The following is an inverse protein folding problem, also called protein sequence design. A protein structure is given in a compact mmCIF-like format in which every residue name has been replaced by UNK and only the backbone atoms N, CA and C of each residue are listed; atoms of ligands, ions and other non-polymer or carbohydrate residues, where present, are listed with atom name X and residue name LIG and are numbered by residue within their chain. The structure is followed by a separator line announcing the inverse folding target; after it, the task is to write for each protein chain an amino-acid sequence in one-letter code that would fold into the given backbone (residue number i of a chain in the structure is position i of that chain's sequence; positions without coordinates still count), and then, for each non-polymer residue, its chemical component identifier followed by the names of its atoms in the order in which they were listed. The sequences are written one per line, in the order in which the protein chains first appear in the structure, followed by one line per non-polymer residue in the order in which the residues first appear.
data_IF_001873793864
#
_entry.id   IF_001873793864
#
_cell.length_a   1.000
_cell.length_b   1.000
_cell.length_c   1.000
_cell.angle_alpha   90.00
_cell.angle_beta   90.00
_cell.angle_gamma   90.00
#
_symmetry.space_group_name_H-M   'P 1'
#
loop_
_entity.id
_entity.type
_entity.pdbx_description
1 polymer ?
#
# COMPACT_ATOMS: atom_id res chain seq x y z
N UNK A 1 6.66 -24.81 27.89
CA UNK A 1 5.70 -23.33 27.44
C UNK A 1 7.31 -22.30 28.32
N UNK A 2 7.27 -21.47 29.50
CA UNK A 2 7.91 -20.56 29.85
C UNK A 2 9.64 -20.86 30.07
N UNK A 3 10.14 -22.12 30.25
CA UNK A 3 11.74 -22.07 29.84
C UNK A 3 11.99 -22.41 28.61
N UNK A 4 11.05 -22.27 27.20
CA UNK A 4 11.28 -22.71 26.16
C UNK A 4 11.19 -21.09 25.31
N UNK A 5 10.24 -20.66 26.05
CA UNK A 5 9.89 -19.10 25.51
C UNK A 5 11.11 -17.84 26.06
N UNK A 6 11.67 -18.69 27.50
CA UNK A 6 13.23 -17.76 27.79
C UNK A 6 14.56 -18.19 27.29
N UNK A 7 14.71 -19.45 26.30
CA UNK A 7 15.37 -19.73 25.15
C UNK A 7 15.45 -18.74 24.10
N UNK A 8 14.47 -18.87 23.74
CA UNK A 8 14.33 -17.87 22.24
C UNK A 8 14.31 -16.44 22.91
N UNK A 9 14.37 -15.75 23.66
CA UNK A 9 14.20 -14.36 23.87
C UNK A 9 15.49 -14.03 24.10
N UNK A 10 16.21 -14.95 24.52
CA UNK A 10 18.04 -14.94 24.54
C UNK A 10 18.35 -14.64 23.95
N UNK A 11 18.40 -15.57 22.36
CA UNK A 11 19.03 -15.65 21.20
C UNK A 11 18.67 -14.46 19.96
N UNK A 12 19.43 -14.66 19.44
CA UNK A 12 19.69 -13.41 18.02
C UNK A 12 17.93 -14.09 16.97
N UNK A 13 17.37 -12.73 17.12
CA UNK A 13 16.10 -12.96 16.29
C UNK A 13 15.93 -11.94 14.88
N UNK A 14 15.99 -12.82 13.52
CA UNK A 14 15.79 -11.54 12.53
C UNK A 14 16.46 -12.53 11.08
N UNK A 15 15.92 -11.70 10.25
CA UNK A 15 15.76 -12.32 8.75
C UNK A 15 17.56 -11.36 8.63
N UNK A 16 18.48 -11.46 7.50
CA UNK A 16 19.50 -10.94 7.08
C UNK A 16 19.71 -11.14 6.04
N UNK A 17 19.16 -10.19 5.13
CA UNK A 17 19.20 -10.15 3.73
C UNK A 17 20.70 -9.37 3.16
N UNK A 18 21.54 -10.19 2.94
CA UNK A 18 22.77 -9.35 2.99
C UNK A 18 23.10 -9.80 1.22
N UNK A 19 23.84 -8.68 0.23
CA UNK A 19 24.06 -8.63 -0.50
C UNK A 19 25.39 -8.06 -1.12
N UNK A 20 26.64 -8.75 -0.86
CA UNK A 20 28.05 -8.21 -1.10
C UNK A 20 28.23 -7.63 -2.33
N UNK A 21 27.79 -7.83 -3.35
CA UNK A 21 27.68 -6.89 -4.24
C UNK A 21 26.52 -6.80 -5.14
N UNK A 22 25.86 -5.67 -4.79
CA UNK A 22 24.80 -4.96 -5.61
C UNK A 22 24.46 -4.22 -6.57
N UNK A 23 24.81 -3.95 -7.81
CA UNK A 23 24.29 -3.19 -9.29
C UNK A 23 23.32 -2.64 -8.79
N UNK A 24 23.61 -1.48 -8.67
CA UNK A 24 22.37 -0.52 -8.39
C UNK A 24 21.63 0.34 -9.64
N UNK A 25 20.70 -0.36 -10.67
CA UNK A 25 20.02 0.45 -11.89
C UNK A 25 18.83 0.95 -11.28
N UNK A 26 18.66 2.16 -10.77
CA UNK A 26 18.37 3.21 -10.64
C UNK A 26 16.92 2.77 -11.67
N UNK A 27 17.10 3.50 -12.81
CA UNK A 27 16.15 3.21 -13.74
C UNK A 27 15.00 2.39 -14.10
N UNK A 28 15.50 0.73 -13.47
CA UNK A 28 14.97 0.22 -13.54
C UNK A 28 14.02 -0.28 -12.64
N UNK A 29 14.54 0.33 -11.54
CA UNK A 29 13.51 0.08 -10.02
C UNK A 29 12.66 1.00 -9.87
N UNK A 30 13.16 2.31 -10.62
CA UNK A 30 11.78 3.29 -10.66
C UNK A 30 11.09 2.66 -11.64
N UNK A 31 10.86 2.17 -12.88
CA UNK A 31 10.16 1.73 -13.27
C UNK A 31 9.18 0.80 -13.08
N UNK A 32 10.15 -0.22 -12.34
CA UNK A 32 9.43 -1.85 -12.05
C UNK A 32 8.44 -1.05 -10.64
N UNK A 33 8.80 0.13 -10.23
CA UNK A 33 7.80 0.38 -8.84
C UNK A 33 6.84 1.01 -9.47
N UNK A 34 7.05 2.13 -10.34
CA UNK A 34 5.92 3.36 -11.11
C UNK A 34 4.82 2.27 -11.66
N UNK A 35 5.48 1.40 -12.17
CA UNK A 35 4.57 -0.18 -13.28
C UNK A 35 3.86 -0.31 -11.94
N UNK A 36 4.07 -1.29 -10.83
CA UNK A 36 3.95 -1.75 -10.11
C UNK A 36 2.52 -0.62 -8.86
N UNK A 37 2.86 0.01 -8.92
CA UNK A 37 1.94 1.86 -8.22
C UNK A 37 0.94 1.69 -9.34
N UNK A 38 0.57 1.74 -10.50
CA UNK A 38 0.06 1.90 -11.57
C UNK A 38 -1.09 1.18 -11.69
N UNK A 39 -0.46 -0.23 -11.10
CA UNK A 39 -1.46 -1.55 -11.57
C UNK A 39 -2.35 -1.45 -10.23
N UNK A 40 -1.57 -1.29 -8.97
CA UNK A 40 -2.41 -1.42 -7.69
C UNK A 40 -3.40 0.05 -7.84
N UNK A 41 -3.10 0.76 -8.76
CA UNK A 41 -4.15 1.97 -8.36
C UNK A 41 -5.05 1.79 -9.57
N UNK A 42 -5.18 1.34 -10.84
CA UNK A 42 -6.14 0.65 -11.43
C UNK A 42 -6.88 -0.48 -11.00
N UNK A 43 -6.26 -0.98 -10.10
CA UNK A 43 -7.15 -2.26 -9.31
C UNK A 43 -8.12 -1.89 -8.19
N UNK A 44 -7.78 -0.43 -8.03
CA UNK A 44 -8.56 -0.21 -6.87
C UNK A 44 -9.27 0.98 -7.76
N UNK A 45 -8.98 1.64 -8.36
CA UNK A 45 -10.45 2.14 -9.59
C UNK A 45 -11.09 1.44 -9.79
N UNK A 46 -10.66 -0.11 -10.56
CA UNK A 46 -11.53 -0.94 -11.05
C UNK A 46 -12.94 -1.64 -9.97
N UNK A 47 -12.19 -1.79 -8.85
CA UNK A 47 -13.25 -1.98 -7.75
C UNK A 47 -13.99 -1.05 -7.57
N UNK A 48 -13.52 0.10 -7.54
CA UNK A 48 -14.68 1.33 -7.22
C UNK A 48 -15.56 1.41 -8.64
N UNK A 49 -15.04 1.25 -9.57
CA UNK A 49 -16.17 1.08 -10.67
C UNK A 49 -17.25 0.36 -10.56
N UNK A 50 -17.16 -0.98 -9.82
CA UNK A 50 -17.98 -2.07 -9.43
C UNK A 50 -19.25 -1.62 -8.54
N UNK A 51 -19.25 -0.37 -7.86
CA UNK A 51 -19.78 0.37 -7.14
C UNK A 51 -20.92 1.35 -7.66
N UNK A 52 -21.53 1.71 -6.40
CA UNK A 52 -22.77 2.83 -7.00
C UNK A 52 -22.49 3.64 -6.23
N UNK A 53 -21.14 3.63 -5.83
CA UNK A 53 -20.71 5.32 -5.23
C UNK A 53 -20.91 6.47 -6.13
N UNK A 54 -21.75 7.26 -6.14
CA UNK A 54 -21.92 8.36 -6.62
C UNK A 54 -21.16 9.94 -5.96
N UNK A 55 -20.77 9.95 -4.63
CA UNK A 55 -20.54 10.95 -4.01
C UNK A 55 -19.07 11.31 -4.26
N UNK A 56 -18.32 12.41 -4.12
CA UNK A 56 -17.01 12.62 -4.22
C UNK A 56 -16.25 11.79 -3.36
N UNK A 57 -16.39 12.04 -2.21
CA UNK A 57 -15.96 11.91 -1.13
C UNK A 57 -15.95 10.06 -0.55
N UNK A 58 -17.47 9.74 -1.04
CA UNK A 58 -17.36 8.27 -0.72
C UNK A 58 -16.26 7.63 -2.11
N UNK A 59 -16.28 8.55 -3.09
CA UNK A 59 -14.91 7.43 -3.83
C UNK A 59 -13.47 7.72 -3.58
N UNK A 60 -13.26 8.89 -2.66
CA UNK A 60 -12.63 9.20 -2.24
C UNK A 60 -12.05 8.01 -0.98
N UNK A 61 -12.75 7.78 -0.06
CA UNK A 61 -12.68 7.31 0.91
C UNK A 61 -12.70 5.75 0.99
N UNK A 62 -13.67 5.39 0.04
CA UNK A 62 -13.56 3.83 -1.00
C UNK A 62 -11.92 3.61 -1.04
N UNK A 63 -10.92 4.43 -2.15
CA UNK A 63 -9.73 4.11 -2.33
C UNK A 63 -8.78 4.39 -1.30
N UNK A 64 -9.08 5.17 -0.33
CA UNK A 64 -8.32 5.51 0.62
C UNK A 64 -8.24 3.88 1.71
N UNK A 65 -9.61 3.59 1.82
CA UNK A 65 -9.65 2.50 2.47
C UNK A 65 -8.92 1.24 2.11
N UNK A 66 -8.65 1.03 0.69
CA UNK A 66 -7.93 0.20 -0.09
C UNK A 66 -6.22 0.22 0.35
N UNK A 67 -6.12 1.53 0.12
CA UNK A 67 -4.90 1.79 0.61
C UNK A 67 -4.32 1.32 1.92
N UNK A 68 -5.22 1.34 2.95
CA UNK A 68 -5.45 1.70 4.32
C UNK A 68 -5.11 -0.67 4.69
N UNK A 69 -5.68 -0.57 3.72
CA UNK A 69 -6.06 -2.36 3.99
C UNK A 69 -4.20 -2.66 3.40
N UNK A 70 -4.18 -2.39 2.34
CA UNK A 70 -2.38 -2.74 1.73
C UNK A 70 -1.50 -2.31 2.67
N UNK A 71 -1.67 -1.48 3.03
CA UNK A 71 -0.34 -0.88 4.34
C UNK A 71 -0.83 -1.81 5.31
N UNK A 72 -1.59 -2.14 5.47
CA UNK A 72 -1.35 -3.29 7.18
C UNK A 72 -1.47 -4.47 6.49
N UNK A 73 -1.63 -5.07 5.31
CA UNK A 73 -1.33 -6.25 4.76
C UNK A 73 -0.13 -6.68 4.79
N UNK A 74 1.19 -5.75 4.27
CA UNK A 74 2.29 -5.88 3.85
C UNK A 74 2.80 -5.46 5.26
N UNK A 75 2.93 -4.12 5.76
CA UNK A 75 4.07 -3.64 6.71
C UNK A 75 3.94 -3.84 8.44
N UNK A 76 2.19 -4.53 8.61
CA UNK A 76 2.15 -4.94 10.14
C UNK A 76 2.91 -6.41 9.79
N UNK A 77 2.90 -7.31 8.86
CA UNK A 77 3.65 -8.41 9.41
C UNK A 77 5.17 -7.98 9.19
N UNK A 78 5.47 -7.08 8.78
CA UNK A 78 6.93 -6.73 8.69
C UNK A 78 7.64 -6.39 10.03
N UNK A 79 6.28 -5.44 10.76
CA UNK A 79 7.25 -5.37 12.20
C UNK A 79 6.54 -6.44 13.18
N UNK A 80 5.69 -6.93 13.08
CA UNK A 80 5.48 -7.77 14.18
C UNK A 80 6.19 -9.66 13.95
N UNK A 81 6.19 -10.07 13.35
CA UNK A 81 7.01 -11.03 12.26
C UNK A 81 8.37 -11.26 12.68
N UNK A 82 8.45 -10.06 11.57
CA UNK A 82 9.74 -9.70 10.88
C UNK A 82 11.44 -9.02 11.11
N UNK A 83 9.93 -8.03 12.54
CA UNK A 83 11.21 -7.20 13.58
C UNK A 83 11.27 -5.93 12.89
N UNK A 84 10.76 -5.83 12.23
CA UNK A 84 11.27 -4.40 11.18
C UNK A 84 11.00 -3.25 12.26
N UNK A 85 12.19 -1.88 12.05
CA UNK A 85 11.34 -0.93 13.15
C UNK A 85 10.65 -0.20 12.49
N UNK A 86 9.49 0.46 13.96
CA UNK A 86 8.20 0.75 14.29
C UNK A 86 8.12 2.43 12.87
N UNK A 87 9.60 2.98 13.29
CA UNK A 87 9.30 4.42 12.19
C UNK A 87 9.61 3.75 10.84
N UNK A 88 10.23 2.92 10.38
CA UNK A 88 10.49 2.19 9.02
C UNK A 88 9.20 2.02 8.49
N UNK A 89 8.68 1.23 9.52
CA UNK A 89 7.30 0.67 9.08
C UNK A 89 6.15 1.91 8.74
N UNK A 90 5.90 2.53 9.92
CA UNK A 90 5.08 3.76 9.92
C UNK A 90 5.10 4.63 9.45
N UNK A 91 6.36 5.16 8.26
CA UNK A 91 6.89 6.18 7.29
C UNK A 91 6.85 5.21 5.46
N UNK A 92 6.71 4.06 5.57
CA UNK A 92 5.76 3.43 3.96
C UNK A 92 4.42 3.09 3.99
N UNK A 93 3.34 2.72 5.58
CA UNK A 93 2.64 2.61 6.00
C UNK A 93 2.00 4.16 5.71
N UNK A 94 3.07 5.32 5.79
CA UNK A 94 2.04 6.91 5.51
C UNK A 94 2.53 7.33 4.19
N UNK A 95 3.42 6.67 3.60
CA UNK A 95 3.43 7.08 1.61
C UNK A 95 2.48 6.35 1.28
N UNK A 96 1.77 4.94 1.27
CA UNK A 96 1.08 3.87 0.55
C UNK A 96 -0.15 4.77 0.82
N UNK A 97 -0.67 4.99 2.07
CA UNK A 97 -1.85 5.43 2.67
C UNK A 97 -2.05 7.23 2.08
N UNK A 98 -1.15 8.02 1.69
CA UNK A 98 -1.29 9.39 0.89
C UNK A 98 -0.87 8.79 -0.93
N UNK A 99 -0.43 7.98 -0.84
CA UNK A 99 -0.43 7.54 -2.72
C UNK A 99 -1.91 7.03 -2.81
N UNK A 100 -2.93 6.10 -1.80
CA UNK A 100 -3.99 5.89 -2.16
C UNK A 100 -4.83 7.27 -1.89
N UNK A 101 -4.74 7.70 -1.05
CA UNK A 101 -5.59 9.49 -1.10
C UNK A 101 -5.39 10.24 -2.79
N UNK A 102 -4.40 10.21 -3.10
CA UNK A 102 -4.19 10.99 -4.28
C UNK A 102 -4.80 10.09 -5.43
N UNK A 103 -4.76 8.75 -5.39
CA UNK A 103 -4.89 7.86 -6.32
C UNK A 103 -7.17 8.50 -6.84
N UNK A 104 -7.10 8.11 -5.15
CA UNK A 104 -8.60 8.41 -4.45
C UNK A 104 -9.14 9.45 -5.11
N UNK A 105 -8.37 10.41 -4.70
CA UNK A 105 -9.27 12.02 -5.74
C UNK A 105 -8.71 12.54 -6.99
N UNK A 106 -8.30 11.18 -7.52
CA UNK A 106 -8.02 11.45 -8.89
C UNK A 106 -8.97 10.60 -9.67
N UNK A 107 -9.57 9.80 -9.44
CA UNK A 107 -10.93 8.93 -9.73
C UNK A 107 -11.70 8.88 -9.38
N UNK A 108 -12.22 10.03 -8.12
CA UNK A 108 -13.09 10.68 -8.27
C UNK A 108 -13.37 12.05 -9.03
N UNK A 109 -12.47 12.71 -9.36
CA UNK A 109 -12.00 13.94 -10.46
C UNK A 109 -12.85 13.15 -11.84
N UNK A 110 -12.09 11.87 -12.58
CA UNK A 110 -12.24 11.25 -13.42
C UNK A 110 -13.53 10.65 -13.55
N UNK A 111 -14.41 9.74 -12.81
CA UNK A 111 -15.24 9.80 -12.96
C UNK A 111 -16.67 10.12 -12.42
N UNK A 112 -16.56 11.52 -11.70
CA UNK A 112 -17.36 12.34 -10.98
C UNK A 112 -18.05 13.22 -12.59
N UNK A 113 -17.13 13.07 -13.51
CA UNK A 113 -17.67 13.84 -15.01
C UNK A 113 -18.56 13.10 -15.82
N UNK A 114 -19.04 11.62 -15.61
CA UNK A 114 -19.57 10.75 -16.52
C UNK A 114 -21.54 11.04 -16.10
N UNK A 115 -21.33 11.46 -14.93
CA UNK A 115 -22.67 11.45 -14.29
C UNK A 115 -23.73 12.85 -15.24
N UNK A 116 -22.87 13.43 -15.79
CA UNK A 116 -23.18 14.88 -16.26
C UNK A 116 -23.60 14.71 -17.92
N UNK A 117 -23.65 13.73 -18.51
CA UNK A 117 -24.15 13.48 -19.56
C UNK A 117 -25.78 13.52 -19.43
N UNK A 118 -27.05 14.55 -20.39
CA UNK A 118 -27.98 14.15 -20.40
C UNK A 118 -28.25 13.61 -21.60
N UNK A 119 -29.15 11.98 -20.85
CA UNK A 119 -29.67 11.14 -22.30
C UNK A 119 -30.08 12.08 -22.90
N UNK A 120 -30.15 11.42 -24.12
CA UNK A 120 -31.04 11.66 -25.78
C UNK A 120 -32.51 11.83 -25.67
#
# INVERSE_FOLDING_TARGET
MKKAEQKMAAGPAGVLIYHPKRVFNFPKRLGIEFATEVVEALLAVFLLAQTNIGSFLGRVGFVLTAGILAAIATNVPYWNWYGFPRIYVGGYMLTQIVGFLCVGIVAALVLGRRSAQPAP
#
